data_IF_197726982634
#
_entry.id   IF_197726982634
#
_cell.length_a   1.000
_cell.length_b   1.000
_cell.length_c   1.000
_cell.angle_alpha   90.00
_cell.angle_beta   90.00
_cell.angle_gamma   90.00
#
_symmetry.space_group_name_H-M   'P 1'
#
loop_
_entity.id
_entity.type
_entity.pdbx_description
1 polymer ?
#
# COMPACT_ATOMS: atom_id res chain seq x y z
N UNK A 1 -47.75 -1.12 20.30
CA UNK A 1 -47.34 0.11 19.29
C UNK A 1 -46.69 0.90 19.72
N UNK A 2 -46.45 1.39 21.29
CA UNK A 2 -45.35 2.94 21.18
C UNK A 2 -44.32 2.14 21.19
N UNK A 3 -44.00 1.31 21.32
CA UNK A 3 -42.50 0.51 21.66
C UNK A 3 -42.16 0.24 20.13
N UNK A 4 -43.05 0.01 19.09
CA UNK A 4 -42.39 -0.30 17.75
C UNK A 4 -42.58 1.07 16.89
N UNK A 5 -43.19 2.27 17.41
CA UNK A 5 -42.73 3.86 16.92
C UNK A 5 -41.42 4.04 17.22
N UNK A 6 -41.24 3.71 18.56
CA UNK A 6 -39.90 4.47 19.17
C UNK A 6 -38.60 3.42 18.49
N UNK A 7 -38.60 2.07 18.22
CA UNK A 7 -37.93 1.43 17.65
C UNK A 7 -37.83 1.86 15.96
N UNK A 8 -38.79 2.14 14.93
CA UNK A 8 -39.13 3.17 13.89
C UNK A 8 -38.51 4.43 14.47
N UNK A 9 -38.45 5.70 15.38
CA UNK A 9 -37.94 6.22 15.34
C UNK A 9 -36.33 6.53 15.74
N UNK A 10 -35.85 6.11 16.27
CA UNK A 10 -34.66 5.28 16.97
C UNK A 10 -34.16 4.87 15.15
N UNK A 11 -33.91 4.16 14.72
CA UNK A 11 -33.42 3.19 13.42
C UNK A 11 -33.54 3.95 11.95
N UNK A 12 -34.97 4.45 12.05
CA UNK A 12 -34.62 4.84 11.01
C UNK A 12 -34.76 6.58 10.83
N UNK A 13 -34.37 6.93 9.40
CA UNK A 13 -35.20 8.38 8.80
C UNK A 13 -36.62 9.10 9.37
N UNK A 14 -37.67 8.58 9.90
CA UNK A 14 -39.03 8.85 10.02
C UNK A 14 -39.18 8.90 11.15
N UNK A 15 -40.04 10.12 11.64
CA UNK A 15 -40.66 9.97 12.61
C UNK A 15 -41.88 10.01 12.26
N UNK A 16 -42.51 8.96 13.55
CA UNK A 16 -43.95 8.23 13.14
C UNK A 16 -44.54 8.90 14.54
N UNK A 17 -46.19 9.32 13.80
CA UNK A 17 -47.29 9.59 15.36
C UNK A 17 -48.24 8.82 14.52
N UNK A 18 -49.47 8.87 15.72
CA UNK A 18 -50.46 7.83 15.56
C UNK A 18 -51.24 8.78 15.92
N UNK A 19 -52.54 8.85 15.46
CA UNK A 19 -54.15 8.93 16.09
C UNK A 19 -54.85 8.02 16.36
N UNK A 20 -55.75 7.91 17.24
CA UNK A 20 -56.76 6.60 17.26
C UNK A 20 -58.30 6.85 17.01
N UNK A 21 -58.88 6.54 16.06
CA UNK A 21 -60.22 7.18 15.94
C UNK A 21 -60.96 6.35 16.72
N UNK A 22 -61.87 6.65 17.77
CA UNK A 22 -62.85 5.54 18.96
C UNK A 22 -64.19 6.26 17.93
N UNK A 23 -64.80 4.76 18.08
CA UNK A 23 -66.62 4.52 17.81
C UNK A 23 -66.98 4.11 18.91
N UNK A 24 -67.52 4.73 19.50
CA UNK A 24 -68.24 4.70 21.27
C UNK A 24 -67.09 4.58 21.90
N UNK A 25 -66.96 3.28 22.75
CA UNK A 25 -66.15 3.09 23.77
C UNK A 25 -64.73 1.95 23.07
N UNK A 26 -64.88 1.70 22.06
CA UNK A 26 -64.04 0.89 20.92
C UNK A 26 -63.02 1.96 20.23
N UNK A 27 -61.73 1.69 19.89
CA UNK A 27 -61.14 1.74 18.80
C UNK A 27 -61.69 1.44 17.77
N UNK A 28 -62.23 2.22 16.47
CA UNK A 28 -62.16 1.91 15.17
C UNK A 28 -60.96 1.54 14.42
N UNK A 29 -60.40 3.10 14.08
CA UNK A 29 -59.29 3.12 13.16
C UNK A 29 -58.11 3.24 14.17
N UNK A 30 -56.69 3.28 13.79
CA UNK A 30 -55.59 4.29 14.05
C UNK A 30 -54.92 4.94 12.52
N UNK A 31 -55.09 6.32 12.52
CA UNK A 31 -54.28 6.92 11.36
C UNK A 31 -52.70 7.28 11.77
N UNK A 32 -52.06 6.89 11.04
CA UNK A 32 -50.32 6.78 10.99
C UNK A 32 -49.91 8.13 10.51
N UNK A 33 -49.47 8.69 10.97
CA UNK A 33 -48.57 10.11 10.60
C UNK A 33 -47.30 10.22 10.51
N UNK A 34 -46.92 10.09 9.17
CA UNK A 34 -45.22 9.34 8.90
C UNK A 34 -44.74 10.43 8.34
N UNK A 35 -43.47 10.96 8.88
CA UNK A 35 -42.59 12.41 8.33
C UNK A 35 -41.62 12.10 8.29
N UNK A 36 -40.63 12.36 7.44
CA UNK A 36 -39.28 11.70 7.15
C UNK A 36 -38.22 13.48 8.22
N UNK A 37 -37.72 12.62 8.96
CA UNK A 37 -36.94 13.49 9.54
C UNK A 37 -36.39 14.65 8.66
N UNK A 38 -35.94 16.26 9.34
CA UNK A 38 -35.35 16.60 8.60
C UNK A 38 -33.71 16.85 8.93
N UNK A 39 -33.07 15.55 8.24
CA UNK A 39 -31.91 15.73 8.96
C UNK A 39 -30.98 17.43 8.52
N UNK A 40 -30.57 17.93 9.69
CA UNK A 40 -29.46 18.84 8.96
C UNK A 40 -28.97 18.58 8.22
N UNK A 41 -28.72 19.72 7.44
CA UNK A 41 -27.81 19.27 6.35
C UNK A 41 -26.19 19.00 6.44
N UNK A 42 -26.26 18.06 7.07
CA UNK A 42 -25.12 17.07 7.58
C UNK A 42 -24.36 16.72 6.22
N UNK A 43 -23.43 17.64 5.77
CA UNK A 43 -22.64 17.40 4.57
C UNK A 43 -21.57 16.96 5.20
N UNK A 44 -21.09 15.96 6.15
CA UNK A 44 -20.44 15.32 6.51
C UNK A 44 -19.62 14.33 5.46
N UNK A 45 -20.91 13.70 4.71
CA UNK A 45 -20.28 12.70 3.65
C UNK A 45 -20.11 13.49 2.38
N UNK A 46 -20.08 14.62 2.53
CA UNK A 46 -19.53 15.29 1.18
C UNK A 46 -17.43 15.72 1.64
N UNK A 47 -18.01 16.13 3.00
CA UNK A 47 -16.47 16.18 3.58
C UNK A 47 -15.00 14.97 3.60
N UNK A 48 -16.06 13.90 3.65
CA UNK A 48 -15.70 12.68 4.05
C UNK A 48 -15.16 12.05 2.42
N UNK A 49 -16.51 12.57 1.21
CA UNK A 49 -15.82 12.18 -0.37
C UNK A 49 -14.53 13.20 -0.37
N UNK A 50 -14.41 14.27 -0.09
CA UNK A 50 -13.17 15.08 -0.15
C UNK A 50 -12.12 15.01 0.44
N UNK A 51 -12.09 14.40 1.08
CA UNK A 51 -10.82 13.56 1.98
C UNK A 51 -10.36 12.30 0.93
N UNK A 52 -11.65 11.40 0.55
CA UNK A 52 -11.23 10.54 0.36
C UNK A 52 -10.21 10.70 -1.33
N UNK A 53 -11.16 11.57 -1.76
CA UNK A 53 -10.92 11.43 -3.41
C UNK A 53 -9.31 12.88 -3.30
N UNK A 54 -9.09 13.19 -1.74
CA UNK A 54 -7.43 13.84 -2.25
C UNK A 54 -6.38 13.26 -1.50
N UNK A 55 -6.82 12.02 -0.48
CA UNK A 55 -6.04 10.97 -0.35
C UNK A 55 -5.69 10.01 -1.78
N UNK A 56 -6.68 9.44 -2.14
CA UNK A 56 -6.36 8.86 -3.67
C UNK A 56 -6.15 9.58 -4.80
N UNK A 57 -6.30 10.37 -4.68
CA UNK A 57 -5.38 11.88 -5.74
C UNK A 57 -3.63 11.77 -5.30
N UNK A 58 -3.49 11.90 -3.96
CA UNK A 58 -1.92 12.12 -3.14
C UNK A 58 -1.49 10.36 -3.25
N UNK A 59 -2.15 9.62 -3.02
CA UNK A 59 -1.48 8.13 -3.49
C UNK A 59 -1.22 8.06 -5.10
N UNK A 60 -1.87 8.41 -5.89
CA UNK A 60 -1.77 8.18 -7.20
C UNK A 60 -0.32 8.87 -7.74
N UNK A 61 -0.18 10.53 -7.23
CA UNK A 61 0.75 11.21 -7.15
C UNK A 61 2.37 10.55 -6.70
N UNK A 62 2.05 10.56 -5.45
CA UNK A 62 3.16 9.47 -4.99
C UNK A 62 3.55 8.31 -5.56
N UNK A 63 2.55 7.06 -6.32
CA UNK A 63 2.74 6.42 -7.19
C UNK A 63 3.41 6.80 -8.70
N UNK A 64 3.01 8.00 -9.08
CA UNK A 64 3.75 8.72 -10.58
C UNK A 64 5.18 8.79 -10.04
N UNK A 65 5.57 9.64 -9.04
CA UNK A 65 6.86 9.99 -8.74
C UNK A 65 7.90 8.56 -8.37
N UNK A 66 6.98 7.42 -7.60
CA UNK A 66 7.96 6.27 -7.55
C UNK A 66 8.20 5.88 -8.86
N UNK A 67 7.26 5.26 -9.59
CA UNK A 67 7.45 5.05 -11.23
C UNK A 67 8.88 5.76 -11.71
N UNK A 68 8.32 7.35 -11.85
CA UNK A 68 9.45 7.68 -12.20
C UNK A 68 10.96 7.84 -11.48
N UNK A 69 10.92 7.39 -10.71
CA UNK A 69 12.51 7.45 -10.05
C UNK A 69 13.02 5.88 -9.96
N UNK A 70 11.62 4.98 -10.61
CA UNK A 70 12.41 3.51 -10.07
C UNK A 70 12.99 3.12 -11.98
N UNK A 71 12.22 4.30 -12.77
CA UNK A 71 12.74 3.85 -14.39
C UNK A 71 13.82 4.51 -14.82
N UNK A 72 14.12 5.42 -13.88
CA UNK A 72 15.56 6.39 -13.91
C UNK A 72 17.26 5.31 -12.97
N UNK A 73 16.56 4.18 -12.49
CA UNK A 73 17.11 4.19 -11.51
C UNK A 73 17.90 2.86 -12.31
N UNK A 74 19.18 2.91 -11.45
CA UNK A 74 20.45 1.77 -12.14
C UNK A 74 20.18 0.62 -11.42
N UNK A 75 19.28 0.41 -10.34
CA UNK A 75 18.81 -0.88 -10.29
C UNK A 75 17.73 -1.57 -10.99
N UNK A 76 16.83 -0.90 -11.77
CA UNK A 76 16.02 -1.31 -12.71
C UNK A 76 16.83 -1.81 -13.71
N UNK A 77 17.68 -1.37 -14.03
CA UNK A 77 18.74 -1.41 -15.40
C UNK A 77 19.34 -3.05 -15.02
N UNK A 78 19.85 -3.07 -13.81
CA UNK A 78 20.10 -4.33 -12.94
C UNK A 78 19.54 -5.64 -13.50
N UNK A 79 18.45 -4.94 -12.76
CA UNK A 79 17.21 -6.06 -12.75
C UNK A 79 16.89 -7.01 -14.36
N UNK A 80 16.96 -5.63 -15.52
CA UNK A 80 16.93 -6.39 -16.69
C UNK A 80 18.11 -7.11 -17.12
N UNK A 81 18.79 -6.98 -16.72
CA UNK A 81 20.39 -7.19 -17.22
C UNK A 81 20.22 -9.08 -16.48
N UNK A 82 19.52 -8.93 -16.09
CA UNK A 82 19.80 -10.41 -15.10
C UNK A 82 18.47 -10.79 -15.02
N UNK A 83 17.41 -10.55 -15.82
CA UNK A 83 16.63 -11.05 -16.24
C UNK A 83 15.60 -11.58 -14.75
N UNK A 84 15.53 -10.53 -14.34
CA UNK A 84 14.74 -10.49 -13.16
C UNK A 84 13.37 -9.65 -13.17
N UNK A 85 13.45 -8.99 -13.99
CA UNK A 85 12.33 -8.01 -14.56
C UNK A 85 12.54 -7.89 -15.97
N UNK A 86 11.04 -7.86 -16.44
CA UNK A 86 11.02 -7.86 -17.71
C UNK A 86 10.19 -6.06 -18.59
N UNK A 87 10.21 -6.04 -19.86
CA UNK A 87 10.33 -5.14 -20.15
C UNK A 87 9.30 -4.57 -20.11
N UNK A 88 8.02 -5.73 -20.29
CA UNK A 88 6.47 -5.83 -20.09
C UNK A 88 6.32 -5.43 -18.98
N UNK A 89 7.03 -6.09 -18.00
CA UNK A 89 7.01 -5.61 -15.98
C UNK A 89 6.95 -4.14 -15.78
N UNK A 90 7.54 -3.74 -16.25
CA UNK A 90 8.14 -2.00 -16.25
C UNK A 90 6.51 -1.26 -16.27
N UNK A 91 5.83 -1.82 -17.45
CA UNK A 91 4.70 -1.39 -17.44
C UNK A 91 3.54 -1.22 -16.38
N UNK A 92 3.89 -1.64 -15.36
CA UNK A 92 3.39 -2.10 -13.81
C UNK A 92 3.54 -0.63 -13.17
N UNK A 93 2.79 -0.10 -12.81
CA UNK A 93 3.17 1.20 -12.08
C UNK A 93 3.16 0.77 -10.99
N UNK A 94 2.48 -0.36 -10.34
CA UNK A 94 1.94 -0.64 -8.91
C UNK A 94 3.54 -1.51 -8.93
N UNK A 95 3.99 -2.22 -9.56
CA UNK A 95 5.57 -2.94 -9.28
C UNK A 95 6.15 -2.42 -9.03
N UNK A 96 6.57 -1.33 -10.16
CA UNK A 96 7.69 -0.65 -10.53
C UNK A 96 7.97 0.50 -8.58
N UNK A 97 6.47 1.25 -8.70
CA UNK A 97 6.29 2.19 -7.39
C UNK A 97 6.99 1.09 -6.26
N UNK A 98 6.57 -0.33 -5.97
CA UNK A 98 7.19 -0.90 -5.18
C UNK A 98 8.04 -1.57 -4.78
N UNK A 99 8.75 -1.41 -6.02
CA UNK A 99 10.47 -1.85 -5.90
C UNK A 99 10.89 -0.57 -5.68
N UNK A 100 10.85 0.25 -6.05
CA UNK A 100 11.22 1.53 -5.43
C UNK A 100 11.46 1.96 -4.14
N UNK A 101 10.19 1.84 -3.76
CA UNK A 101 9.94 2.32 -2.08
C UNK A 101 10.41 0.80 -1.24
N UNK A 102 10.41 -0.05 -1.62
CA UNK A 102 10.32 -1.37 -0.30
C UNK A 102 12.01 -1.77 -1.30
N UNK A 103 12.09 -2.51 -2.39
CA UNK A 103 13.60 -2.85 -2.72
C UNK A 103 14.57 -1.95 -3.01
N UNK A 104 14.63 -0.62 -3.72
CA UNK A 104 15.91 -0.45 -4.00
C UNK A 104 16.47 0.19 -2.65
N UNK A 105 15.72 1.09 -1.68
CA UNK A 105 16.35 1.16 -0.14
C UNK A 105 17.60 0.55 -0.06
N UNK A 106 16.89 -0.66 0.11
CA UNK A 106 17.73 -2.36 0.93
C UNK A 106 18.83 -2.20 -0.29
N UNK A 107 18.85 -1.91 -1.63
CA UNK A 107 20.07 -2.46 -2.77
C UNK A 107 21.52 -0.89 -2.29
N UNK A 108 20.97 0.18 -1.98
CA UNK A 108 21.23 1.09 -1.35
C UNK A 108 22.63 0.88 -0.04
N UNK A 109 21.50 0.07 0.60
CA UNK A 109 22.38 -0.33 1.78
C UNK A 109 23.45 -1.01 1.38
N UNK A 110 23.32 -2.27 0.63
CA UNK A 110 23.85 -3.40 0.72
C UNK A 110 24.93 -2.62 -0.30
N UNK A 111 25.12 -1.20 -1.15
CA UNK A 111 25.62 -0.86 -1.87
C UNK A 111 26.39 -0.09 -0.87
N UNK A 112 26.22 0.69 0.05
CA UNK A 112 27.14 1.54 0.69
C UNK A 112 27.99 0.25 1.46
N UNK A 113 27.53 -1.06 1.68
CA UNK A 113 28.28 -1.85 2.03
C UNK A 113 29.28 -2.87 1.64
N UNK A 114 29.22 -2.82 0.60
CA UNK A 114 30.08 -4.12 -0.66
C UNK A 114 30.03 -3.59 -2.26
N UNK A 115 29.84 -2.57 -2.52
CA UNK A 115 29.85 -1.29 -3.34
C UNK A 115 28.51 -1.74 -4.66
N UNK A 116 28.68 -1.37 -5.68
CA UNK A 116 27.81 -1.81 -6.63
C UNK A 116 28.21 -3.46 -7.05
N UNK A 117 29.10 -3.93 -6.93
CA UNK A 117 29.67 -5.30 -6.91
C UNK A 117 28.51 -6.14 -6.43
N UNK A 118 28.82 -5.72 -4.71
CA UNK A 118 28.08 -7.10 -4.21
C UNK A 118 26.44 -6.75 -4.58
N UNK A 119 26.18 -5.46 -4.88
CA UNK A 119 24.63 -5.89 -5.80
C UNK A 119 24.40 -6.60 -6.82
N UNK A 120 25.51 -6.43 -7.71
CA UNK A 120 25.43 -7.66 -9.19
C UNK A 120 25.42 -8.85 -8.45
N UNK A 121 26.53 -9.30 -7.67
CA UNK A 121 26.68 -10.89 -6.89
C UNK A 121 25.50 -11.07 -6.12
N UNK A 122 25.13 -10.52 -6.14
CA UNK A 122 23.87 -10.24 -4.60
C UNK A 122 22.41 -11.12 -5.80
N UNK A 123 22.12 -10.40 -7.20
CA UNK A 123 21.12 -10.44 -8.03
C UNK A 123 21.47 -11.49 -9.09
N UNK A 124 22.84 -11.65 -9.45
CA UNK A 124 23.26 -13.12 -9.87
C UNK A 124 23.09 -14.76 -9.02
N UNK A 125 23.02 -14.11 -8.08
CA UNK A 125 22.36 -15.25 -7.10
C UNK A 125 21.10 -15.46 -6.70
N UNK A 126 20.22 -14.28 -6.80
CA UNK A 126 18.84 -13.92 -7.02
C UNK A 126 18.50 -15.23 -8.20
N UNK A 127 18.90 -14.65 -8.74
CA UNK A 127 18.68 -15.25 -10.11
C UNK A 127 18.96 -16.74 -10.37
N UNK A 128 20.22 -16.93 -10.17
CA UNK A 128 20.61 -18.72 -10.15
C UNK A 128 19.39 -19.56 -8.69
N UNK A 129 18.61 -18.91 -8.07
CA UNK A 129 18.13 -19.51 -7.19
C UNK A 129 16.31 -19.36 -7.33
N UNK A 130 16.30 -18.52 -8.43
CA UNK A 130 14.87 -17.97 -8.86
C UNK A 130 14.39 -19.58 -10.05
N UNK A 131 13.57 -20.35 -9.13
CA UNK A 131 12.94 -21.53 -10.27
C UNK A 131 12.28 -20.66 -11.41
N UNK A 132 11.81 -21.36 -12.38
CA UNK A 132 11.43 -20.87 -13.44
C UNK A 132 9.77 -20.91 -13.35
N UNK A 133 9.29 -20.62 -12.58
CA UNK A 133 8.13 -20.50 -12.37
C UNK A 133 7.41 -20.16 -11.32
N UNK A 134 8.30 -19.18 -10.52
CA UNK A 134 7.96 -18.35 -9.25
C UNK A 134 7.80 -17.26 -9.31
N UNK A 135 7.38 -16.46 -10.81
CA UNK A 135 7.40 -15.27 -11.12
C UNK A 135 6.56 -14.41 -10.37
N UNK A 136 5.51 -14.87 -9.75
CA UNK A 136 4.40 -14.34 -9.10
C UNK A 136 4.55 -12.93 -8.35
N UNK A 137 5.78 -12.44 -7.99
CA UNK A 137 5.61 -10.85 -7.16
C UNK A 137 7.36 -11.06 -7.19
N UNK A 138 7.63 -9.95 -8.43
CA UNK A 138 9.46 -10.52 -8.37
C UNK A 138 9.55 -9.30 -7.04
N UNK A 139 8.99 -8.23 -6.92
CA UNK A 139 8.79 -7.11 -5.63
C UNK A 139 9.47 -8.03 -4.28
N UNK A 140 8.26 -8.68 -4.17
CA UNK A 140 8.27 -9.45 -2.55
C UNK A 140 9.39 -10.14 -2.89
N UNK A 141 9.88 -11.52 -3.81
CA UNK A 141 10.94 -12.31 -3.91
C UNK A 141 12.52 -11.37 -3.82
N UNK A 142 12.44 -10.39 -4.66
CA UNK A 142 13.79 -9.58 -4.03
C UNK A 142 13.92 -9.19 -2.57
N UNK A 143 13.05 -8.37 -2.17
CA UNK A 143 12.86 -7.89 -1.02
C UNK A 143 13.08 -8.87 0.19
N UNK A 144 12.34 -10.02 0.01
CA UNK A 144 13.01 -10.63 1.21
C UNK A 144 14.33 -11.53 1.26
N UNK A 145 14.57 -11.89 -0.30
CA UNK A 145 16.08 -12.28 -0.59
C UNK A 145 17.37 -11.28 0.01
N UNK A 146 17.00 -10.33 0.03
CA UNK A 146 17.51 -8.83 0.49
C UNK A 146 17.45 -8.56 1.39
N UNK A 147 16.42 -8.84 2.20
CA UNK A 147 16.69 -8.49 4.01
C UNK A 147 17.12 -9.96 4.37
N UNK A 148 17.14 -11.08 4.14
CA UNK A 148 18.02 -12.06 4.44
C UNK A 148 19.40 -12.06 4.62
N UNK A 149 20.06 -11.40 3.28
CA UNK A 149 21.33 -11.46 3.23
C UNK A 149 22.06 -10.14 3.73
N UNK A 150 20.97 -8.79 3.91
CA UNK A 150 21.87 -7.81 4.76
C UNK A 150 22.65 -8.08 5.85
N UNK A 151 21.48 -8.91 6.88
CA UNK A 151 22.52 -9.23 8.38
C UNK A 151 23.49 -10.25 8.18
N UNK A 152 23.58 -11.08 7.31
CA UNK A 152 24.91 -11.65 6.86
C UNK A 152 26.21 -11.35 6.54
N UNK A 153 25.66 -9.94 5.82
CA UNK A 153 26.57 -8.80 5.29
C UNK A 153 27.77 -7.91 6.75
N UNK A 154 26.22 -7.72 6.94
CA UNK A 154 27.02 -6.88 8.66
C UNK A 154 27.69 -8.00 9.18
N UNK A 155 27.45 -9.05 9.86
CA UNK A 155 27.95 -9.64 10.40
C UNK A 155 29.27 -10.38 10.26
N UNK A 156 29.26 -10.08 8.32
CA UNK A 156 31.16 -10.81 8.15
C UNK A 156 31.56 -9.43 8.54
N UNK A 157 31.45 -7.98 8.25
CA UNK A 157 31.93 -6.59 8.47
C UNK A 157 32.16 -6.67 9.63
N UNK A 158 31.42 -6.94 10.91
CA UNK A 158 31.95 -6.79 12.39
C UNK A 158 33.01 -8.14 12.50
N UNK A 159 33.20 -9.12 11.76
CA UNK A 159 34.17 -9.99 12.25
C UNK A 159 35.38 -9.93 11.46
N UNK A 160 35.39 -9.11 11.05
CA UNK A 160 36.96 -8.85 9.68
C UNK A 160 36.74 -6.94 9.40
N UNK A 161 36.64 -6.77 10.52
CA UNK A 161 37.19 -4.77 10.00
C UNK A 161 37.89 -4.72 9.79
N UNK A 162 38.73 -5.44 9.24
CA UNK A 162 40.08 -4.90 8.48
C UNK A 162 39.88 -4.90 6.56
N UNK A 163 39.33 -6.07 6.26
CA UNK A 163 38.64 -6.23 5.02
C UNK A 163 37.96 -5.18 4.56
N UNK A 164 36.68 -4.02 5.51
CA UNK A 164 35.54 -3.43 4.93
C UNK A 164 36.46 -2.20 5.23
N UNK A 165 37.92 -1.64 5.38
CA UNK A 165 38.37 -0.21 5.26
C UNK A 165 39.14 -0.41 4.04
N UNK A 166 39.54 -1.57 3.17
CA UNK A 166 39.84 -1.35 1.87
C UNK A 166 39.19 -1.84 1.12
N UNK A 167 37.96 -2.09 0.73
CA UNK A 167 37.11 -1.83 0.30
C UNK A 167 36.30 -0.47 -0.04
N UNK A 168 36.35 0.50 0.62
CA UNK A 168 35.89 1.26 1.13
C UNK A 168 36.54 2.85 0.11
N UNK A 169 37.98 2.59 0.42
CA UNK A 169 38.36 3.09 -0.31
C UNK A 169 38.41 2.99 -2.11
N UNK A 170 38.17 2.15 -2.29
CA UNK A 170 37.61 1.77 -3.62
C UNK A 170 36.82 2.63 -4.41
N UNK A 171 35.68 2.67 -3.43
CA UNK A 171 34.24 3.62 -3.96
C UNK A 171 34.21 5.29 -4.55
N UNK A 172 35.08 5.71 -4.03
CA UNK A 172 34.74 7.26 -4.64
C UNK A 172 35.97 7.33 -5.69
N UNK A 173 36.34 6.74 -6.50
CA UNK A 173 36.63 6.98 -8.00
C UNK A 173 35.59 6.18 -9.16
N UNK A 174 34.61 6.95 -9.04
CA UNK A 174 33.69 6.71 -10.78
C UNK A 174 32.62 7.60 -10.57
#
# INVERSE_FOLDING_TARGET
>A
LKNAIEEIDTHTSFNVTYDKIKKGRSIDSIVFHIEKKRMADDNSYKLDNRAYQEDKKQKSRNEADLLKQAMESKYTRLLLDNMLLSPYEMTDTSLMAGLQAHVYPLYDELKALRGLNGVKDHLSYVRAKQEAYSKRNIAKYLKKAIEQYLPTVKLQDLEQPERAKVRGKGASHE
#
